data_IF_458168131218
#
_entry.id   IF_458168131218
#
_cell.length_a   1.000
_cell.length_b   1.000
_cell.length_c   1.000
_cell.angle_alpha   90.00
_cell.angle_beta   90.00
_cell.angle_gamma   90.00
#
_symmetry.space_group_name_H-M   'P 1'
#
loop_
_entity.id
_entity.type
_entity.pdbx_description
1 polymer ?
#
# COMPACT_ATOMS: atom_id res chain seq x y z
N UNK A 1 -16.52 40.51 70.22
CA UNK A 1 -15.50 40.79 71.12
C UNK A 1 -14.56 39.63 70.20
N UNK A 2 -13.14 39.97 69.74
CA UNK A 2 -12.24 40.52 69.45
C UNK A 2 -12.12 41.00 67.99
N UNK A 3 -12.03 41.70 67.01
CA UNK A 3 -11.17 42.20 66.48
C UNK A 3 -9.58 41.31 65.80
N UNK A 4 -9.82 41.33 64.45
CA UNK A 4 -8.46 41.86 63.58
C UNK A 4 -7.15 42.53 63.80
N UNK A 5 -6.07 42.40 63.89
CA UNK A 5 -5.18 42.93 62.67
C UNK A 5 -4.11 42.42 61.80
N UNK A 6 -3.55 42.20 60.53
CA UNK A 6 -2.92 42.66 59.78
C UNK A 6 -1.99 41.55 59.12
N UNK A 7 -1.01 40.88 58.36
CA UNK A 7 -0.11 42.05 57.84
C UNK A 7 -0.67 41.65 56.18
N UNK A 8 -0.55 42.75 55.11
CA UNK A 8 0.08 42.30 54.02
C UNK A 8 1.66 42.42 53.47
N UNK A 9 1.89 41.68 52.67
CA UNK A 9 3.29 41.98 51.95
C UNK A 9 4.19 40.56 51.92
N UNK A 10 3.90 39.73 50.97
CA UNK A 10 4.88 40.60 49.42
C UNK A 10 4.47 39.55 48.40
N UNK A 11 4.76 40.39 47.41
CA UNK A 11 4.48 39.70 45.48
C UNK A 11 5.92 39.60 45.68
N UNK A 12 6.45 37.87 45.71
CA UNK A 12 7.65 37.40 45.08
C UNK A 12 7.17 36.34 43.80
N UNK A 13 7.11 37.31 42.45
CA UNK A 13 7.44 36.59 41.29
C UNK A 13 8.50 35.60 41.19
N UNK A 14 8.13 34.42 41.45
CA UNK A 14 9.38 33.16 41.05
C UNK A 14 8.56 33.01 40.01
N UNK A 15 9.59 33.45 38.38
CA UNK A 15 9.60 32.65 37.51
C UNK A 15 10.55 31.36 37.63
N UNK A 16 9.90 30.38 38.09
CA UNK A 16 10.57 29.06 37.90
C UNK A 16 10.13 28.52 36.83
N UNK A 17 10.94 28.38 35.58
CA UNK A 17 11.06 27.69 34.42
C UNK A 17 10.73 25.77 34.64
N UNK A 18 9.45 25.95 34.39
CA UNK A 18 9.40 24.76 34.08
C UNK A 18 9.63 24.04 32.88
N UNK A 19 11.41 23.33 32.91
CA UNK A 19 11.58 23.05 31.40
C UNK A 19 10.22 21.71 30.88
N UNK A 20 9.63 21.88 30.10
CA UNK A 20 9.09 20.79 29.71
C UNK A 20 10.20 20.10 29.09
N UNK A 21 9.71 19.25 30.12
CA UNK A 21 11.33 17.39 29.30
C UNK A 21 10.28 17.25 28.64
N UNK A 22 10.77 17.26 27.49
CA UNK A 22 10.06 15.84 26.22
C UNK A 22 9.69 14.63 27.02
N UNK A 23 8.35 14.41 27.28
CA UNK A 23 7.91 12.38 27.23
C UNK A 23 8.74 12.46 26.13
N UNK A 24 9.81 12.33 26.00
CA UNK A 24 10.51 10.76 24.99
C UNK A 24 10.01 9.71 25.54
N UNK A 25 8.22 9.56 25.46
CA UNK A 25 7.91 7.85 25.47
C UNK A 25 9.08 7.22 24.83
N UNK A 26 10.13 6.18 25.78
CA UNK A 26 10.28 4.89 24.24
C UNK A 26 10.08 4.08 23.94
N UNK A 27 9.60 4.17 23.26
CA UNK A 27 9.16 3.15 21.90
C UNK A 27 10.29 2.39 21.93
N UNK A 28 10.40 1.59 22.92
CA UNK A 28 11.85 0.45 22.46
C UNK A 28 10.96 -0.78 22.59
N UNK A 29 10.77 -1.54 21.19
CA UNK A 29 10.10 -2.43 21.48
C UNK A 29 8.87 -2.63 20.21
N UNK A 30 9.29 -2.18 19.09
CA UNK A 30 8.36 -2.62 18.08
C UNK A 30 9.37 -2.99 16.94
N UNK A 31 9.70 -4.78 16.55
CA UNK A 31 10.61 -5.29 15.97
C UNK A 31 10.64 -4.56 14.65
N UNK A 32 11.78 -5.44 14.14
CA UNK A 32 12.18 -4.75 12.75
C UNK A 32 10.45 -5.40 11.71
N UNK A 33 9.61 -4.00 11.45
CA UNK A 33 8.56 -4.50 10.80
C UNK A 33 9.38 -4.62 8.88
N UNK A 34 9.58 -5.60 8.98
CA UNK A 34 10.21 -5.90 8.05
C UNK A 34 8.85 -6.58 6.55
N UNK A 35 8.87 -6.17 5.48
CA UNK A 35 7.83 -6.27 4.60
C UNK A 35 7.79 -8.18 4.45
N UNK A 36 6.34 -8.64 4.27
CA UNK A 36 6.12 -9.77 4.78
C UNK A 36 7.10 -10.83 3.63
N UNK A 37 6.71 -10.27 2.22
CA UNK A 37 7.31 -11.30 1.56
C UNK A 37 8.18 -11.10 0.32
N UNK A 38 8.84 -9.58 1.08
CA UNK A 38 10.24 -8.96 0.79
C UNK A 38 10.24 -7.82 0.00
N UNK A 39 11.67 -7.38 0.38
CA UNK A 39 11.60 -5.78 -0.37
C UNK A 39 11.80 -5.04 0.75
N UNK A 40 11.34 -3.34 0.18
CA UNK A 40 11.87 -2.74 1.28
C UNK A 40 10.65 -2.18 1.68
N UNK A 41 10.02 -2.02 3.00
CA UNK A 41 8.89 -1.06 3.27
C UNK A 41 9.07 0.49 3.03
N UNK A 42 7.95 1.05 2.92
CA UNK A 42 7.63 2.83 2.63
C UNK A 42 6.75 2.60 3.48
N UNK A 43 7.22 3.72 4.80
CA UNK A 43 6.40 4.52 5.70
C UNK A 43 5.99 5.47 4.96
N UNK A 44 6.36 6.19 4.11
CA UNK A 44 5.42 7.77 3.20
C UNK A 44 4.39 7.84 2.74
N UNK A 45 3.69 8.88 3.15
CA UNK A 45 2.29 9.01 2.34
C UNK A 45 2.05 8.21 1.30
N UNK A 46 0.58 8.21 1.20
CA UNK A 46 0.26 7.02 -0.13
C UNK A 46 0.14 8.17 -1.29
N UNK A 47 0.55 7.54 -2.04
CA UNK A 47 0.28 8.36 -3.35
C UNK A 47 -1.21 8.42 -3.65
N UNK A 48 -2.20 8.87 -3.29
CA UNK A 48 -3.58 8.40 -3.43
C UNK A 48 -4.13 8.92 -4.72
N UNK A 49 -3.65 10.09 -5.71
CA UNK A 49 -4.30 9.97 -6.85
C UNK A 49 -3.56 8.75 -7.66
N UNK A 50 -2.70 8.06 -7.68
CA UNK A 50 -2.46 7.04 -8.13
C UNK A 50 -3.07 5.95 -8.05
N UNK A 51 -3.32 5.52 -6.74
CA UNK A 51 -4.59 4.80 -6.50
C UNK A 51 -5.74 5.05 -6.35
N UNK A 52 -6.48 6.51 -6.94
CA UNK A 52 -7.30 6.86 -7.43
C UNK A 52 -8.03 6.40 -8.73
N UNK A 53 -6.49 6.89 -9.87
CA UNK A 53 -6.73 6.22 -11.21
C UNK A 53 -6.34 4.84 -11.29
N UNK A 54 -6.01 3.98 -10.07
CA UNK A 54 -6.01 2.52 -10.80
C UNK A 54 -7.57 2.20 -10.18
N UNK A 55 -8.04 2.91 -9.28
CA UNK A 55 -9.46 1.97 -8.77
C UNK A 55 -10.68 2.55 -10.18
N UNK A 56 -10.06 4.07 -10.81
CA UNK A 56 -10.98 4.67 -11.72
C UNK A 56 -10.69 3.44 -13.22
N UNK A 57 -9.51 3.18 -13.51
CA UNK A 57 -9.41 2.41 -14.76
C UNK A 57 -10.04 1.08 -14.21
N UNK A 58 -10.13 0.44 -13.06
CA UNK A 58 -10.89 -0.75 -12.89
C UNK A 58 -12.57 -0.82 -12.52
N UNK A 59 -13.04 0.29 -13.25
CA UNK A 59 -14.49 0.83 -12.58
C UNK A 59 -14.91 1.24 -12.09
N UNK A 60 -14.10 1.51 -11.29
CA UNK A 60 -14.45 2.85 -9.46
C UNK A 60 -14.74 1.65 -8.61
N UNK A 61 -14.59 2.61 -7.46
CA UNK A 61 -14.74 1.36 -5.96
C UNK A 61 -15.56 0.55 -5.88
N UNK A 62 -16.53 0.21 -6.22
CA UNK A 62 -18.07 -0.61 -6.48
C UNK A 62 -17.81 -1.68 -7.28
N UNK A 63 -17.21 -1.45 -7.96
CA UNK A 63 -17.02 -2.40 -9.48
C UNK A 63 -15.39 -3.11 -9.77
N UNK A 64 -14.53 -2.57 -8.92
CA UNK A 64 -13.46 -2.48 -9.22
C UNK A 64 -12.99 -4.37 -9.49
N UNK A 65 -12.45 -4.24 -11.17
CA UNK A 65 -11.54 -5.39 -11.60
C UNK A 65 -10.12 -5.08 -12.16
N UNK A 66 -9.46 -6.12 -11.90
CA UNK A 66 -8.05 -5.67 -12.18
C UNK A 66 -7.81 -6.27 -13.33
N UNK A 67 -8.51 -7.00 -13.99
CA UNK A 67 -8.44 -7.71 -15.29
C UNK A 67 -9.08 -6.16 -16.40
N UNK A 68 -10.15 -5.26 -15.92
CA UNK A 68 -10.32 -4.07 -16.45
C UNK A 68 -9.92 -3.14 -16.48
N UNK A 69 -8.50 -2.83 -15.42
CA UNK A 69 -7.36 -2.05 -14.99
C UNK A 69 -6.84 -2.27 -15.68
N UNK A 70 -6.35 -3.38 -16.15
CA UNK A 70 -4.56 -3.78 -17.01
C UNK A 70 -5.53 -3.71 -18.82
N UNK A 71 -7.01 -4.00 -18.64
CA UNK A 71 -7.71 -3.75 -19.92
C UNK A 71 -7.02 -2.44 -20.13
N UNK A 72 -7.48 -1.42 -19.58
CA UNK A 72 -8.13 0.16 -19.79
C UNK A 72 -6.41 0.47 -19.94
N UNK A 73 -5.61 -0.38 -19.05
CA UNK A 73 -4.07 0.62 -19.45
C UNK A 73 -3.29 0.10 -20.49
N UNK A 74 -3.81 -1.30 -20.97
CA UNK A 74 -2.27 -1.48 -21.70
C UNK A 74 -3.16 -2.66 -22.89
N UNK A 75 -4.49 -2.50 -23.05
CA UNK A 75 -5.28 -2.84 -23.83
C UNK A 75 -5.74 -4.85 -23.65
N UNK A 76 -6.59 -5.47 -24.53
CA UNK A 76 -6.74 -6.52 -24.14
C UNK A 76 -5.82 -7.85 -24.53
N UNK A 77 -5.33 -7.68 -26.12
CA UNK A 77 -4.34 -8.40 -26.45
C UNK A 77 -2.65 -8.38 -25.57
N UNK A 78 -2.65 -7.86 -24.99
CA UNK A 78 -1.57 -7.86 -24.44
C UNK A 78 -1.78 -8.49 -22.76
N UNK A 79 -3.31 -7.84 -22.08
CA UNK A 79 -3.65 -8.50 -20.80
C UNK A 79 -4.06 -10.21 -21.28
N UNK A 80 -3.98 -10.59 -22.16
CA UNK A 80 -4.38 -11.72 -22.50
C UNK A 80 -3.53 -12.98 -23.13
N UNK A 81 -2.32 -12.22 -23.44
CA UNK A 81 -1.33 -12.95 -23.34
C UNK A 81 -0.41 -13.10 -22.25
N UNK A 82 -0.28 -12.25 -22.05
CA UNK A 82 0.13 -12.49 -19.87
C UNK A 82 -0.88 -13.41 -19.21
N UNK A 83 -2.32 -13.27 -18.99
CA UNK A 83 -3.01 -14.20 -18.68
C UNK A 83 -2.45 -15.26 -18.88
N UNK A 84 -2.43 -15.83 -20.14
CA UNK A 84 -1.93 -17.31 -20.79
C UNK A 84 -0.55 -17.78 -20.68
N UNK A 85 0.33 -16.53 -20.80
CA UNK A 85 1.62 -16.59 -20.17
C UNK A 85 1.58 -17.55 -18.39
N UNK A 86 1.05 -16.22 -17.70
CA UNK A 86 0.89 -16.87 -16.10
C UNK A 86 0.27 -18.43 -15.95
N UNK A 87 -0.64 -18.69 -16.76
CA UNK A 87 -1.76 -19.69 -16.67
C UNK A 87 -0.97 -20.96 -16.87
N UNK A 88 0.00 -20.44 -17.61
CA UNK A 88 1.18 -21.87 -18.21
C UNK A 88 2.17 -22.05 -16.91
N UNK A 89 2.58 -20.90 -16.45
CA UNK A 89 3.68 -21.04 -15.44
C UNK A 89 2.91 -21.23 -13.91
N UNK A 90 1.77 -20.59 -13.68
CA UNK A 90 1.41 -21.11 -12.08
C UNK A 90 0.02 -22.42 -12.38
N UNK A 91 -0.23 -22.29 -13.58
CA UNK A 91 -1.65 -22.97 -13.24
C UNK A 91 -2.65 -22.30 -13.12
N UNK A 92 -4.10 -22.61 -13.71
CA UNK A 92 -5.02 -22.01 -13.81
C UNK A 92 -6.22 -21.77 -12.52
N UNK A 93 -5.99 -22.38 -11.43
CA UNK A 93 -6.31 -22.46 -10.49
C UNK A 93 -5.57 -21.27 -9.90
N UNK A 94 -4.57 -21.30 -9.55
CA UNK A 94 -3.48 -19.85 -8.95
C UNK A 94 -3.60 -18.85 -10.09
N UNK A 95 -3.71 -18.62 -11.21
CA UNK A 95 -4.21 -17.54 -11.50
C UNK A 95 -5.54 -16.74 -11.40
N UNK A 96 -6.66 -17.87 -11.55
CA UNK A 96 -7.88 -17.47 -10.88
C UNK A 96 -7.95 -16.79 -9.61
N UNK A 97 -7.02 -17.33 -8.83
CA UNK A 97 -7.55 -17.02 -7.90
C UNK A 97 -6.70 -15.73 -7.17
N UNK A 98 -5.26 -15.48 -8.18
CA UNK A 98 -5.00 -14.52 -8.20
C UNK A 98 -6.02 -12.77 -8.43
N UNK A 99 -6.62 -13.29 -9.77
CA UNK A 99 -7.66 -12.19 -9.99
C UNK A 99 -8.47 -11.65 -8.53
N UNK A 100 -9.19 -12.83 -7.61
CA UNK A 100 -9.99 -13.26 -6.84
C UNK A 100 -9.50 -12.29 -5.99
N UNK A 101 -8.04 -12.32 -5.78
CA UNK A 101 -7.48 -12.15 -3.79
C UNK A 101 -7.07 -10.37 -4.40
N UNK A 102 -6.89 -9.87 -5.61
CA UNK A 102 -6.74 -8.88 -5.81
C UNK A 102 -7.96 -7.66 -5.87
N UNK A 103 -8.69 -8.38 -6.30
CA UNK A 103 -9.98 -7.46 -6.44
C UNK A 103 -10.52 -7.56 -5.24
N UNK A 104 -10.25 -8.37 -4.51
CA UNK A 104 -10.72 -8.48 -2.58
C UNK A 104 -9.41 -7.64 -1.86
N UNK A 105 -8.35 -7.15 -2.12
CA UNK A 105 -7.29 -6.46 -1.42
C UNK A 105 -7.71 -5.11 -2.07
N UNK A 106 -7.69 -4.44 -3.25
CA UNK A 106 -8.40 -3.47 -3.39
C UNK A 106 -9.96 -3.21 -2.86
N UNK A 107 -11.02 -3.84 -2.51
CA UNK A 107 -11.97 -3.23 -2.07
C UNK A 107 -11.88 -3.10 -0.40
N UNK A 108 -11.32 -4.76 0.13
CA UNK A 108 -10.76 -4.32 1.40
C UNK A 108 -10.17 -2.97 1.79
N UNK A 109 -8.84 -2.94 0.74
CA UNK A 109 -8.05 -1.65 1.50
C UNK A 109 -8.46 -0.31 1.53
N UNK A 110 -9.52 -0.26 0.67
CA UNK A 110 -10.27 1.35 -0.27
C UNK A 110 -11.55 1.23 1.33
N UNK A 111 -12.26 -0.15 1.40
CA UNK A 111 -12.87 0.02 3.41
C UNK A 111 -12.01 0.75 4.35
N UNK A 112 -11.04 0.02 4.38
CA UNK A 112 -10.06 0.32 5.74
C UNK A 112 -9.41 2.30 5.60
N UNK A 113 -9.27 1.91 4.19
CA UNK A 113 -9.04 3.67 4.18
C UNK A 113 -10.24 4.71 4.11
N UNK A 114 -11.33 4.24 4.32
CA UNK A 114 -12.60 5.06 4.28
C UNK A 114 -13.04 4.98 5.74
N UNK A 115 -12.61 3.99 6.15
CA UNK A 115 -12.62 3.92 8.08
C UNK A 115 -11.98 4.62 8.75
N UNK A 116 -10.34 4.74 8.35
CA UNK A 116 -9.66 5.65 8.58
C UNK A 116 -9.75 7.41 8.51
N UNK A 117 -10.84 7.59 7.80
CA UNK A 117 -11.03 8.81 7.67
C UNK A 117 -10.64 9.59 6.46
N UNK A 118 -9.64 8.18 5.21
CA UNK A 118 -9.05 8.68 4.17
C UNK A 118 -9.76 8.81 2.46
N UNK A 119 -10.05 9.98 2.05
CA UNK A 119 -10.90 10.42 0.81
C UNK A 119 -9.91 10.74 -0.84
N UNK A 120 -10.49 9.15 -1.16
CA UNK A 120 -9.84 9.15 -2.35
C UNK A 120 -9.92 10.74 -3.39
N UNK A 121 -8.86 10.72 -3.83
CA UNK A 121 -9.07 11.99 -4.90
C UNK A 121 -9.30 11.64 -5.87
N UNK A 122 -9.63 12.51 -6.85
CA UNK A 122 -9.87 12.29 -8.30
C UNK A 122 -8.25 11.77 -9.11
N UNK A 123 -8.85 10.43 -9.67
CA UNK A 123 -7.35 10.04 -10.74
C UNK A 123 -7.11 11.14 -11.69
N UNK A 124 -5.63 11.29 -11.98
CA UNK A 124 -5.81 11.94 -13.08
C UNK A 124 -4.67 11.12 -14.03
N UNK A 125 -4.66 10.23 -13.94
CA UNK A 125 -3.86 9.16 -14.92
C UNK A 125 -4.65 8.07 -15.78
N UNK A 126 -4.29 7.82 -16.68
CA UNK A 126 -4.92 6.63 -17.43
C UNK A 126 -4.05 5.87 -18.70
N UNK A 127 -4.30 4.64 -18.99
CA UNK A 127 -3.47 4.27 -20.13
C UNK A 127 -1.98 3.88 -19.75
N UNK A 128 -1.41 3.64 -20.52
CA UNK A 128 0.17 3.83 -20.11
C UNK A 128 0.92 3.87 -19.64
N UNK A 129 0.24 5.67 -19.00
CA UNK A 129 1.68 6.31 -17.89
C UNK A 129 0.90 5.83 -16.80
N UNK A 130 -0.57 5.73 -16.57
CA UNK A 130 -1.01 5.42 -15.40
C UNK A 130 -0.34 3.39 -15.41
N UNK A 131 0.20 2.66 -16.33
CA UNK A 131 0.94 1.68 -15.71
C UNK A 131 2.16 1.80 -15.67
N UNK A 132 2.79 2.71 -16.38
CA UNK A 132 4.24 2.73 -16.02
C UNK A 132 4.21 3.45 -14.47
N UNK A 133 3.28 4.35 -14.19
CA UNK A 133 3.69 4.99 -12.93
C UNK A 133 3.40 4.08 -11.32
N UNK A 134 2.41 3.13 -12.00
CA UNK A 134 2.47 1.59 -10.92
C UNK A 134 3.60 1.01 -10.64
N UNK A 135 4.23 0.61 -12.22
CA UNK A 135 5.71 -0.20 -12.38
C UNK A 135 6.61 0.70 -11.19
N UNK A 136 6.95 1.61 -11.69
CA UNK A 136 7.89 2.68 -11.15
C UNK A 136 7.49 2.87 -9.45
N UNK A 137 6.62 2.45 -8.53
CA UNK A 137 5.44 2.72 -7.54
C UNK A 137 6.59 1.36 -6.67
N UNK A 138 6.36 0.20 -7.22
CA UNK A 138 7.02 -0.73 -6.75
C UNK A 138 9.01 -0.74 -6.97
N UNK A 139 9.37 -0.61 -7.95
CA UNK A 139 10.86 -0.56 -8.12
C UNK A 139 11.40 -0.15 -6.77
N UNK A 140 12.66 -0.93 -5.93
CA UNK A 140 13.53 -0.36 -5.68
C UNK A 140 14.66 0.10 -5.90
N UNK A 141 15.80 0.71 -5.10
CA UNK A 141 17.09 1.30 -5.55
C UNK A 141 17.76 0.18 -6.85
N UNK A 142 17.33 -0.93 -6.96
CA UNK A 142 18.27 -1.75 -7.96
C UNK A 142 17.66 -2.15 -9.08
N UNK A 143 16.00 -1.91 -9.25
CA UNK A 143 15.40 -2.03 -10.04
C UNK A 143 14.77 -2.95 -10.58
N UNK A 144 14.49 -3.85 -9.17
CA UNK A 144 13.63 -5.28 -8.74
C UNK A 144 12.26 -4.71 -8.02
N UNK A 145 11.34 -5.11 -8.62
CA UNK A 145 10.17 -5.00 -8.48
C UNK A 145 9.10 -5.55 -7.24
N UNK A 146 8.68 -5.05 -6.40
CA UNK A 146 8.23 -5.71 -5.06
C UNK A 146 6.72 -5.20 -5.17
N UNK A 147 5.84 -6.06 -4.39
CA UNK A 147 4.85 -5.72 -4.63
C UNK A 147 3.78 -5.29 -3.69
N UNK A 148 4.95 -5.51 -2.28
CA UNK A 148 4.61 -4.82 -0.64
C UNK A 148 4.74 -3.77 -0.91
N UNK A 149 6.25 -2.86 -1.88
CA UNK A 149 6.35 -1.86 -1.64
C UNK A 149 5.53 -1.19 -2.89
N UNK A 150 4.65 -1.48 -3.78
CA UNK A 150 3.82 -1.06 -4.39
C UNK A 150 2.44 -0.56 -3.90
N UNK A 151 2.08 -1.46 -2.86
CA UNK A 151 1.07 -1.78 -1.63
C UNK A 151 1.27 -0.30 -1.02
N UNK A 152 1.92 -0.89 -0.10
CA UNK A 152 2.52 0.41 1.36
C UNK A 152 2.93 2.15 0.67
N UNK A 153 2.72 2.14 -0.73
CA UNK A 153 2.83 3.52 -1.51
C UNK A 153 1.17 3.70 -1.72
N UNK A 154 0.81 2.61 -2.22
CA UNK A 154 -0.88 2.73 -2.45
C UNK A 154 -1.89 3.48 -1.53
N UNK A 155 -1.49 2.65 -0.38
CA UNK A 155 -2.42 3.34 0.90
C UNK A 155 -1.99 2.92 2.46
N UNK A 156 -0.42 3.26 2.33
CA UNK A 156 0.41 2.81 3.52
C UNK A 156 0.63 1.58 4.40
N UNK A 157 1.80 0.94 5.08
CA UNK A 157 2.20 0.25 5.26
C UNK A 157 1.10 -0.39 6.39
N UNK A 158 0.52 0.21 7.07
CA UNK A 158 -0.28 0.06 8.15
C UNK A 158 -1.03 -0.62 7.52
N UNK A 159 -2.17 0.41 6.85
CA UNK A 159 -3.69 -0.44 6.10
C UNK A 159 -3.05 -1.66 5.32
N UNK A 160 -1.83 -1.36 4.31
CA UNK A 160 -1.24 -2.74 3.59
C UNK A 160 -1.38 -4.30 4.23
N UNK A 161 -0.53 -3.90 5.99
CA UNK A 161 -0.35 -5.11 6.69
C UNK A 161 -1.67 -5.64 7.12
N UNK A 162 -2.56 -5.04 6.95
CA UNK A 162 -4.26 -5.32 7.65
C UNK A 162 -4.80 -5.60 6.53
N UNK A 163 -4.50 -5.49 5.29
CA UNK A 163 -5.27 -6.35 3.53
C UNK A 163 -4.56 -7.15 3.78
N UNK A 164 -3.26 -7.69 4.00
CA UNK A 164 -2.75 -8.92 3.84
C UNK A 164 -3.26 -9.94 5.09
N UNK A 165 -3.23 -9.34 6.39
CA UNK A 165 -4.18 -10.36 7.45
C UNK A 165 -5.62 -10.84 7.12
N UNK A 166 -6.57 -9.96 6.25
CA UNK A 166 -7.37 -9.83 5.94
C UNK A 166 -7.73 -11.30 4.78
N UNK A 167 -6.95 -10.98 3.76
CA UNK A 167 -6.73 -12.25 2.65
C UNK A 167 -6.04 -13.84 3.30
N UNK A 168 -5.47 -13.71 4.62
CA UNK A 168 -5.03 -14.95 5.10
C UNK A 168 -5.89 -15.33 5.89
N UNK A 169 -6.66 -14.40 6.79
CA UNK A 169 -7.70 -15.35 7.35
C UNK A 169 -9.08 -15.91 6.36
N UNK A 170 -9.11 -15.03 5.54
CA UNK A 170 -10.36 -15.84 4.19
C UNK A 170 -9.91 -16.57 3.62
N UNK A 171 -8.87 -16.61 3.04
CA UNK A 171 -8.29 -17.29 2.11
C UNK A 171 -7.30 -17.80 1.89
N UNK A 172 -6.31 -18.14 2.96
CA UNK A 172 -5.26 -18.61 3.69
C UNK A 172 -3.96 -17.78 3.57
N UNK A 173 -2.88 -18.18 3.96
CA UNK A 173 -1.07 -17.81 3.38
C UNK A 173 -1.10 -17.91 2.36
N UNK A 174 -1.35 -19.10 1.83
CA UNK A 174 -0.83 -19.84 0.13
C UNK A 174 -1.14 -18.75 -0.49
N UNK A 175 -2.28 -18.41 -0.78
CA UNK A 175 -3.32 -17.45 -1.92
C UNK A 175 -2.61 -16.25 -1.72
N UNK A 176 -2.26 -15.46 -0.07
CA UNK A 176 -1.56 -14.68 0.18
C UNK A 176 -0.22 -14.63 -0.86
N UNK A 177 0.96 -15.31 -0.74
CA UNK A 177 1.73 -15.40 -0.97
C UNK A 177 1.90 -15.06 -2.71
N UNK A 178 0.56 -16.54 -3.03
CA UNK A 178 1.00 -16.59 -4.80
C UNK A 178 0.06 -15.16 -5.30
N UNK A 179 -0.66 -14.61 -4.30
CA UNK A 179 -1.12 -12.96 -5.16
C UNK A 179 0.09 -12.25 -5.33
N UNK A 180 1.42 -12.03 -4.07
CA UNK A 180 2.52 -11.08 -4.12
C UNK A 180 3.27 -11.78 -4.96
N UNK A 181 3.52 -13.40 -5.37
CA UNK A 181 4.12 -13.74 -6.33
C UNK A 181 3.86 -13.22 -7.87
N UNK A 182 2.80 -13.39 -8.25
CA UNK A 182 1.79 -13.36 -9.39
C UNK A 182 2.31 -12.31 -9.67
N UNK A 183 1.65 -11.03 -8.79
CA UNK A 183 1.62 -9.69 -9.54
C UNK A 183 2.98 -9.26 -9.37
N UNK A 184 4.21 -9.66 -8.46
CA UNK A 184 5.35 -9.34 -9.29
C UNK A 184 6.25 -10.08 -10.41
N UNK A 185 5.53 -10.83 -10.95
CA UNK A 185 5.54 -11.73 -12.30
C UNK A 185 4.98 -10.27 -13.54
N UNK A 186 3.72 -10.72 -13.14
CA UNK A 186 3.04 -9.47 -13.97
C UNK A 186 3.41 -8.26 -14.35
N UNK A 187 3.61 -7.57 -12.86
CA UNK A 187 4.05 -6.30 -13.37
C UNK A 187 5.53 -5.64 -14.11
N UNK A 188 6.36 -6.88 -13.43
CA UNK A 188 7.72 -6.81 -13.94
C UNK A 188 7.79 -7.50 -15.44
N UNK A 189 6.68 -8.05 -16.21
CA UNK A 189 6.08 -8.53 -17.60
C UNK A 189 5.80 -7.34 -18.05
N UNK A 190 4.99 -6.44 -17.50
CA UNK A 190 4.25 -4.88 -17.68
C UNK A 190 5.15 -4.04 -18.24
N UNK A 191 6.05 -3.97 -17.37
CA UNK A 191 7.60 -3.26 -17.13
C UNK A 191 8.43 -3.27 -18.49
N UNK A 192 8.53 -4.84 -19.18
CA UNK A 192 9.16 -5.20 -19.73
C UNK A 192 8.12 -4.65 -21.52
N UNK A 193 6.81 -4.83 -21.42
CA UNK A 193 6.27 -4.47 -22.10
C UNK A 193 6.18 -3.23 -22.67
N UNK A 194 6.26 -2.46 -21.48
CA UNK A 194 6.00 -1.00 -21.69
C UNK A 194 7.80 -0.46 -22.05
N UNK A 195 8.57 -1.23 -22.39
CA UNK A 195 10.05 -0.64 -22.78
C UNK A 195 11.05 -0.57 -21.52
N UNK A 196 10.41 -0.94 -20.65
CA UNK A 196 11.77 -1.40 -19.55
C UNK A 196 12.27 -2.64 -18.68
N UNK A 197 12.99 -2.72 -19.98
CA UNK A 197 13.79 -4.04 -19.78
C UNK A 197 14.68 -4.95 -19.29
N UNK A 198 15.19 -4.10 -18.35
CA UNK A 198 16.08 -3.98 -16.85
C UNK A 198 15.36 -4.07 -15.30
N UNK A 199 14.09 -4.05 -15.83
CA UNK A 199 13.29 -4.15 -14.06
C UNK A 199 13.48 -6.11 -14.28
N UNK A 200 13.67 -6.40 -12.75
CA UNK A 200 13.54 -7.79 -12.80
C UNK A 200 12.19 -8.14 -11.32
N UNK A 201 12.42 -9.04 -11.33
CA UNK A 201 11.28 -9.93 -10.66
C UNK A 201 11.94 -10.14 -9.57
N UNK A 202 11.01 -9.98 -8.30
CA UNK A 202 11.41 -9.83 -6.96
C UNK A 202 11.17 -11.86 -6.50
N UNK A 203 12.53 -11.84 -5.70
CA UNK A 203 12.34 -13.07 -4.97
C UNK A 203 11.74 -12.93 -4.14
N UNK A 204 11.04 -13.89 -3.23
CA UNK A 204 10.14 -13.89 -2.33
C UNK A 204 10.77 -14.70 -0.98
N UNK A 205 11.20 -14.45 -0.19
CA UNK A 205 12.31 -14.39 1.26
C UNK A 205 11.21 -15.66 2.07
#
# INVERSE_FOLDING_TARGET
MKKSPWTMAALVVALVSLGALPATAAMKGMGEMGSRYGGPVYDGPPALTVTASLVKAGGGPENFSIATALTSMVGPNLVGAEVKKLTRQYGKARVGSWITVFNFAVSDALQKATAAGVTLPEGNLSGKALAATLVKAGLDKKGTFYTEYLLDKAVTHKIHMAVMDDIDAKYGVQKDEDYHRITNQAMADLAHALGAKTVKVASLH
#
